data_IF_971260340095
#
_entry.id   IF_971260340095
#
_cell.length_a   1.000
_cell.length_b   1.000
_cell.length_c   1.000
_cell.angle_alpha   90.00
_cell.angle_beta   90.00
_cell.angle_gamma   90.00
#
_symmetry.space_group_name_H-M   'P 1'
#
loop_
_entity.id
_entity.type
_entity.pdbx_description
1 polymer ?
#
# COMPACT_ATOMS: atom_id res chain seq x y z
N UNK A 1 1.70 -10.44 16.63
CA UNK A 1 0.94 -9.33 16.40
C UNK A 1 0.25 -9.62 15.14
N UNK A 2 -0.94 -10.15 14.55
CA UNK A 2 -1.70 -10.07 13.18
C UNK A 2 -2.11 -8.51 13.39
N UNK A 3 -1.69 -8.03 11.95
CA UNK A 3 -2.19 -6.95 11.85
C UNK A 3 -3.48 -6.46 11.90
N UNK A 4 -3.81 -5.48 12.67
CA UNK A 4 -5.68 -4.64 13.00
C UNK A 4 -5.71 -4.10 11.49
N UNK A 5 -6.99 -4.89 10.98
CA UNK A 5 -7.56 -4.22 9.87
C UNK A 5 -7.82 -2.92 10.43
N UNK A 6 -7.62 -2.11 9.34
CA UNK A 6 -8.22 -0.61 9.23
C UNK A 6 -9.37 -0.79 9.13
N UNK A 7 -10.51 0.52 9.82
CA UNK A 7 -11.63 1.03 9.61
C UNK A 7 -11.76 1.93 9.45
N UNK A 8 -13.67 2.52 9.78
CA UNK A 8 -13.72 3.49 9.40
C UNK A 8 -13.69 4.17 10.18
N UNK A 9 -13.32 4.41 11.26
CA UNK A 9 -12.92 4.53 13.09
C UNK A 9 -11.72 5.08 13.11
N UNK A 10 -10.64 4.54 11.89
CA UNK A 10 -9.33 4.89 12.01
C UNK A 10 -9.12 6.04 11.14
N UNK A 11 -9.55 6.44 10.47
CA UNK A 11 -10.08 7.66 9.22
C UNK A 11 -10.89 9.19 9.92
N UNK A 12 -9.69 10.29 9.51
CA UNK A 12 -10.57 11.54 9.35
C UNK A 12 -11.20 11.70 8.25
N UNK A 13 -12.76 11.63 8.52
CA UNK A 13 -13.70 11.79 7.61
C UNK A 13 -13.48 13.65 6.88
N UNK A 14 -13.93 13.88 6.14
CA UNK A 14 -15.34 15.08 5.58
C UNK A 14 -15.61 14.56 4.75
N UNK A 15 -17.03 15.72 5.38
CA UNK A 15 -18.51 15.28 4.78
C UNK A 15 -18.59 15.63 3.49
N UNK A 16 -17.83 16.40 2.97
CA UNK A 16 -17.65 17.36 1.26
C UNK A 16 -17.37 16.25 0.39
N UNK A 17 -17.98 16.35 -0.62
CA UNK A 17 -17.72 15.37 -1.74
C UNK A 17 -17.95 15.98 -3.02
N UNK A 18 -17.62 17.80 -3.22
CA UNK A 18 -17.54 18.21 -4.48
C UNK A 18 -16.52 17.84 -5.09
N UNK A 19 -16.31 17.88 -6.39
CA UNK A 19 -14.73 17.94 -7.12
C UNK A 19 -13.43 18.38 -6.86
N UNK A 20 -13.63 19.71 -6.30
CA UNK A 20 -12.67 20.22 -5.90
C UNK A 20 -12.14 19.35 -4.81
N UNK A 21 -13.26 19.36 -3.47
CA UNK A 21 -12.51 18.25 -2.58
C UNK A 21 -11.67 17.12 -3.01
N UNK A 22 -12.18 15.95 -3.94
CA UNK A 22 -12.13 15.44 -4.27
C UNK A 22 -10.77 15.36 -5.23
N UNK A 23 -10.60 16.30 -5.84
CA UNK A 23 -9.42 16.37 -6.63
C UNK A 23 -8.06 16.98 -5.64
N UNK A 24 -8.49 17.47 -4.80
CA UNK A 24 -7.79 18.13 -3.15
C UNK A 24 -6.70 16.70 -2.85
N UNK A 25 -8.15 15.92 -2.33
CA UNK A 25 -7.64 14.10 -1.85
C UNK A 25 -6.99 13.55 -2.71
N UNK A 26 -7.64 13.40 -4.01
CA UNK A 26 -6.37 12.26 -5.20
C UNK A 26 -4.80 13.11 -4.94
N UNK A 27 -4.76 14.70 -4.71
CA UNK A 27 -3.72 15.13 -5.29
C UNK A 27 -2.91 14.62 -4.04
N UNK A 28 -3.58 14.53 -2.91
CA UNK A 28 -2.60 14.45 -1.55
C UNK A 28 -2.33 12.88 -1.36
N UNK A 29 -2.91 11.80 -2.68
CA UNK A 29 -2.95 10.31 -2.54
C UNK A 29 -1.76 10.66 -3.42
N UNK A 30 -1.81 11.03 -4.48
CA UNK A 30 -0.32 11.02 -5.41
C UNK A 30 0.31 11.15 -4.87
N UNK A 31 0.68 12.58 -4.15
CA UNK A 31 1.98 12.83 -3.16
C UNK A 31 2.77 11.49 -2.04
N UNK A 32 1.79 11.31 -1.66
CA UNK A 32 2.01 9.69 -0.79
C UNK A 32 2.55 8.76 -1.66
N UNK A 33 1.93 8.36 -3.12
CA UNK A 33 2.54 7.79 -3.70
C UNK A 33 3.69 7.71 -4.78
N UNK A 34 3.90 9.08 -5.15
CA UNK A 34 5.10 9.42 -5.21
C UNK A 34 6.39 9.30 -4.14
N UNK A 35 6.02 9.73 -3.20
CA UNK A 35 6.93 9.90 -2.24
C UNK A 35 7.68 8.16 -2.10
N UNK A 36 6.41 7.29 -2.05
CA UNK A 36 7.38 5.68 -1.72
C UNK A 36 6.98 4.95 -3.04
N UNK A 37 7.29 5.44 -4.06
CA UNK A 37 6.81 5.06 -5.37
C UNK A 37 8.00 3.62 -5.22
N UNK A 38 9.09 3.48 -4.63
CA UNK A 38 9.83 2.73 -4.78
C UNK A 38 9.46 1.41 -4.56
N UNK A 39 8.41 1.52 -3.64
CA UNK A 39 7.87 0.08 -2.84
C UNK A 39 6.94 -0.72 -3.86
N UNK A 40 7.22 0.21 -5.60
CA UNK A 40 5.78 -0.68 -6.17
C UNK A 40 7.21 -1.32 -7.49
N UNK A 41 8.51 -1.17 -6.95
CA UNK A 41 9.55 -1.86 -7.48
C UNK A 41 9.52 -3.65 -7.59
N UNK A 42 9.00 -4.01 -6.52
CA UNK A 42 8.41 -5.50 -5.81
C UNK A 42 10.22 -5.62 -5.98
N UNK A 43 10.85 -5.76 -5.12
CA UNK A 43 12.26 -6.00 -4.52
C UNK A 43 12.67 -7.24 -3.63
N UNK A 44 11.45 -7.24 -2.73
CA UNK A 44 11.00 -8.21 -1.85
C UNK A 44 11.54 -9.29 -1.94
N UNK A 45 10.38 -10.06 -3.03
CA UNK A 45 10.65 -10.99 -3.60
C UNK A 45 12.31 -11.69 -4.09
N UNK A 46 13.05 -10.80 -4.45
CA UNK A 46 14.55 -11.03 -4.74
C UNK A 46 15.11 -11.18 -4.04
N UNK A 47 15.24 -10.29 -2.49
CA UNK A 47 15.96 -10.47 -1.31
C UNK A 47 15.50 -11.60 -0.74
N UNK A 48 14.35 -12.11 -0.55
CA UNK A 48 14.00 -13.55 0.32
C UNK A 48 14.48 -14.67 -1.26
N UNK A 49 14.48 -14.90 -2.16
CA UNK A 49 15.17 -15.65 -2.98
C UNK A 49 16.89 -15.84 -2.64
N UNK A 50 17.21 -14.46 -2.71
CA UNK A 50 18.46 -14.59 -2.75
C UNK A 50 18.97 -14.72 -1.34
N UNK A 51 18.39 -14.97 -0.65
CA UNK A 51 18.38 -15.01 1.14
C UNK A 51 18.71 -16.87 1.10
N UNK A 52 17.58 -16.98 0.12
CA UNK A 52 17.39 -18.81 0.16
C UNK A 52 18.48 -19.39 -0.63
N UNK A 53 18.96 -18.36 -1.64
CA UNK A 53 20.33 -19.25 -2.50
C UNK A 53 21.71 -19.17 -2.24
N UNK A 54 22.07 -18.07 -0.78
CA UNK A 54 22.97 -17.38 -0.53
C UNK A 54 22.78 -18.56 0.92
N UNK A 55 21.72 -19.25 0.99
CA UNK A 55 21.68 -19.40 2.76
C UNK A 55 22.08 -18.19 3.93
N UNK A 56 21.66 -17.13 3.47
CA UNK A 56 22.09 -16.07 4.66
C UNK A 56 20.95 -15.41 4.70
N UNK A 57 20.62 -15.46 6.29
CA UNK A 57 19.86 -14.61 7.15
C UNK A 57 20.58 -13.29 7.11
N UNK A 58 21.23 -13.10 6.96
CA UNK A 58 21.94 -11.62 6.97
C UNK A 58 21.28 -10.92 5.59
N UNK A 59 20.73 -11.75 4.55
CA UNK A 59 20.24 -10.79 3.95
C UNK A 59 18.86 -10.62 3.84
N UNK A 60 18.09 -11.56 4.88
CA UNK A 60 16.31 -11.15 5.09
C UNK A 60 16.79 -9.32 5.86
N UNK A 61 17.41 -8.96 6.34
CA UNK A 61 17.63 -7.64 6.75
C UNK A 61 17.78 -6.75 5.71
N UNK A 62 17.87 -7.30 4.89
CA UNK A 62 17.47 -5.52 3.69
C UNK A 62 15.95 -5.24 3.41
N UNK A 63 14.85 -6.56 3.93
CA UNK A 63 13.83 -6.46 4.24
C UNK A 63 13.56 -5.32 5.43
N UNK A 64 13.92 -5.06 6.13
CA UNK A 64 13.77 -4.29 7.22
C UNK A 64 13.42 -2.34 6.98
N UNK A 65 14.89 -1.85 6.26
CA UNK A 65 13.92 -0.66 5.65
C UNK A 65 12.69 -0.79 5.30
N UNK A 66 12.48 -1.72 3.71
CA UNK A 66 11.27 -1.74 3.59
C UNK A 66 9.94 -1.95 3.79
N UNK A 67 9.98 -2.58 5.17
CA UNK A 67 8.94 -3.08 6.31
C UNK A 67 8.53 -1.79 7.07
N UNK A 68 9.68 -0.95 7.47
CA UNK A 68 10.13 0.54 8.06
C UNK A 68 8.76 1.50 6.78
N UNK A 69 9.39 1.48 5.49
CA UNK A 69 8.64 2.28 4.59
C UNK A 69 7.47 1.79 4.02
N UNK A 70 6.72 0.76 4.42
CA UNK A 70 5.15 0.42 3.89
C UNK A 70 4.99 0.95 5.59
N UNK A 71 5.47 0.51 6.87
CA UNK A 71 4.57 1.05 7.79
C UNK A 71 4.53 2.82 7.45
N UNK A 72 5.07 3.09 7.34
CA UNK A 72 5.37 4.63 6.60
C UNK A 72 4.91 5.71 5.72
N UNK A 73 4.67 4.38 4.77
CA UNK A 73 3.13 4.59 3.67
C UNK A 73 1.95 4.33 4.39
N UNK A 74 1.53 3.68 4.84
CA UNK A 74 0.50 3.17 5.91
C UNK A 74 -0.08 4.06 6.60
N UNK A 75 0.78 4.69 7.68
CA UNK A 75 1.15 6.00 8.57
C UNK A 75 0.13 6.91 7.73
N UNK A 76 1.01 7.15 6.72
CA UNK A 76 1.20 8.57 6.07
C UNK A 76 -0.21 8.50 5.58
N UNK A 77 -0.87 7.90 4.58
CA UNK A 77 -2.14 7.47 3.95
C UNK A 77 -3.19 7.64 4.77
N UNK A 78 -3.21 6.81 6.48
CA UNK A 78 -4.58 6.98 7.43
C UNK A 78 -4.43 8.70 7.41
N UNK A 79 -3.01 9.17 8.05
CA UNK A 79 -3.66 10.53 8.52
C UNK A 79 -4.11 11.49 7.24
N UNK A 80 -4.53 10.92 6.29
CA UNK A 80 -5.09 11.80 5.42
C UNK A 80 -6.11 11.98 5.53
N UNK A 81 -7.30 13.50 5.41
CA UNK A 81 -8.50 14.26 5.34
C UNK A 81 -9.23 13.20 4.10
N UNK A 82 -9.80 11.78 4.20
CA UNK A 82 -10.72 11.24 3.61
C UNK A 82 -12.01 11.65 3.43
N UNK A 83 -12.19 12.58 1.94
CA UNK A 83 -14.19 12.09 1.66
C UNK A 83 -14.76 11.17 2.13
N UNK A 84 -15.66 11.55 2.66
CA UNK A 84 -16.70 10.24 3.24
C UNK A 84 -17.63 9.24 2.07
N UNK A 85 -17.37 10.10 0.44
CA UNK A 85 -17.40 9.08 -0.53
C UNK A 85 -16.35 8.45 -0.83
N UNK A 86 -15.46 8.59 -0.57
CA UNK A 86 -14.02 7.91 -0.90
C UNK A 86 -13.57 6.46 -0.14
N UNK A 87 -14.36 6.92 1.17
CA UNK A 87 -13.92 6.41 2.53
C UNK A 87 -13.40 4.31 2.08
N UNK A 88 -14.38 4.18 1.23
CA UNK A 88 -14.43 2.37 1.43
C UNK A 88 -13.60 1.74 0.12
N UNK A 89 -12.61 2.84 -0.57
CA UNK A 89 -11.63 2.70 -1.38
C UNK A 89 -10.25 2.90 -0.92
N UNK A 90 -10.72 4.07 -0.39
CA UNK A 90 -9.37 4.13 0.89
C UNK A 90 -8.82 3.31 1.82
N UNK A 91 -9.92 2.47 2.61
CA UNK A 91 -9.65 1.87 3.50
C UNK A 91 -8.92 0.38 2.74
N UNK A 92 -9.50 0.12 1.68
CA UNK A 92 -8.93 -1.18 0.65
C UNK A 92 -7.58 -1.04 0.01
N UNK A 93 -7.06 0.15 0.33
CA UNK A 93 -5.90 0.60 0.37
C UNK A 93 -4.95 0.57 1.38
N UNK A 94 -5.57 1.24 2.64
CA UNK A 94 -4.37 0.64 3.76
C UNK A 94 -4.41 -0.70 3.84
N UNK A 95 -5.82 -1.38 3.94
CA UNK A 95 -5.58 -2.98 4.60
C UNK A 95 -4.52 -3.98 3.57
N UNK A 96 -4.64 -3.48 2.15
CA UNK A 96 -3.82 -4.25 1.26
C UNK A 96 -2.54 -4.24 1.59
N UNK A 97 -2.17 -2.66 1.52
CA UNK A 97 -0.25 -2.42 2.13
C UNK A 97 -0.06 -3.06 3.46
N UNK A 98 -1.47 -3.15 4.36
CA UNK A 98 -1.02 -3.73 5.74
C UNK A 98 -0.63 -5.38 5.77
N UNK A 99 -1.90 -5.63 4.80
CA UNK A 99 -1.28 -6.94 4.27
C UNK A 99 -0.02 -7.32 3.60
N UNK A 100 0.17 -6.28 2.68
CA UNK A 100 1.83 -6.76 2.38
C UNK A 100 2.75 -6.53 3.28
N UNK A 101 2.41 -5.74 3.96
CA UNK A 101 3.92 -5.75 5.43
C UNK A 101 3.66 -7.05 6.13
N UNK A 102 2.40 -7.05 6.65
CA UNK A 102 2.37 -8.75 7.41
C UNK A 102 3.07 -9.87 6.88
N UNK A 103 2.74 -9.63 5.31
CA UNK A 103 3.72 -10.81 4.54
C UNK A 103 5.09 -10.78 4.71
N UNK A 104 5.47 -9.58 4.58
CA UNK A 104 7.08 -9.23 4.58
C UNK A 104 7.76 -9.59 6.02
N UNK A 105 6.50 -9.44 7.29
CA UNK A 105 7.05 -9.92 8.31
C UNK A 105 7.30 -11.31 8.32
N UNK A 106 6.25 -11.94 7.90
CA UNK A 106 6.52 -13.64 8.06
C UNK A 106 7.59 -13.94 6.69
N UNK A 107 7.65 -13.25 5.79
CA UNK A 107 9.06 -13.65 5.39
C UNK A 107 10.67 -13.13 5.83
N UNK A 108 10.34 -12.19 6.46
CA UNK A 108 12.27 -11.78 6.99
C UNK A 108 12.37 -13.41 7.99
N UNK A 109 11.28 -13.84 8.63
CA UNK A 109 11.52 -14.91 9.70
C UNK A 109 11.83 -16.40 8.85
N UNK A 110 12.17 -16.30 7.79
CA UNK A 110 11.81 -17.71 6.93
C UNK A 110 13.03 -18.91 7.61
N UNK A 111 13.90 -18.12 8.20
CA UNK A 111 15.15 -19.12 8.83
C UNK A 111 14.84 -19.60 9.81
N UNK A 112 14.03 -18.97 10.69
CA UNK A 112 13.54 -19.24 12.35
C UNK A 112 12.01 -20.31 12.04
N UNK A 113 11.12 -20.27 10.98
CA UNK A 113 9.57 -20.46 10.41
C UNK A 113 9.93 -20.47 9.07
N UNK A 114 10.16 -21.54 8.73
CA UNK A 114 10.44 -22.25 7.30
C UNK A 114 8.89 -22.04 6.25
N UNK A 115 7.67 -23.00 7.40
CA UNK A 115 6.69 -22.84 6.84
C UNK A 115 6.07 -21.63 7.10
N UNK A 116 5.90 -20.66 8.01
CA UNK A 116 5.40 -18.92 8.29
C UNK A 116 5.88 -18.26 7.20
N UNK A 117 7.40 -18.41 6.80
CA UNK A 117 8.17 -18.00 5.75
C UNK A 117 7.65 -18.15 4.50
N UNK A 118 7.37 -19.18 3.79
CA UNK A 118 6.68 -19.45 2.39
C UNK A 118 4.93 -19.19 2.28
N UNK A 119 4.33 -19.46 3.59
CA UNK A 119 3.02 -18.70 3.97
C UNK A 119 3.12 -17.25 3.25
N UNK A 120 4.64 -16.30 3.81
CA UNK A 120 4.41 -14.98 3.48
C UNK A 120 4.47 -14.73 2.23
N UNK A 121 5.33 -15.46 1.88
CA UNK A 121 5.56 -15.36 -0.03
C UNK A 121 4.51 -15.49 -0.91
N UNK A 122 3.96 -16.57 -0.47
CA UNK A 122 1.90 -16.54 -0.67
C UNK A 122 1.13 -15.69 -0.60
N UNK A 123 1.32 -14.70 0.62
CA UNK A 123 0.25 -13.89 1.16
C UNK A 123 0.75 -12.61 0.19
N UNK A 124 2.31 -12.33 0.22
CA UNK A 124 2.57 -11.16 -0.69
C UNK A 124 2.26 -11.23 -1.82
N UNK A 125 2.21 -12.13 -2.76
CA UNK A 125 1.54 -12.63 -4.14
C UNK A 125 0.18 -12.53 -4.25
N UNK A 126 -0.65 -12.84 -3.41
CA UNK A 126 -2.06 -12.25 -2.85
C UNK A 126 -2.29 -10.65 -2.81
N UNK A 127 -1.35 -10.19 -1.63
CA UNK A 127 -1.83 -8.78 -1.47
C UNK A 127 -1.10 -8.08 -2.65
N UNK A 128 -0.16 -8.32 -3.48
CA UNK A 128 0.28 -7.45 -4.82
C UNK A 128 -0.62 -7.48 -5.65
N UNK A 129 -1.51 -8.37 -5.98
CA UNK A 129 -2.67 -8.86 -6.63
C UNK A 129 -3.88 -8.16 -6.29
N UNK A 130 -4.38 -8.25 -5.46
CA UNK A 130 -5.01 -7.63 -4.81
C UNK A 130 -4.89 -6.03 -4.53
N UNK A 131 -3.94 -5.88 -4.86
CA UNK A 131 -3.01 -4.53 -4.59
C UNK A 131 -3.29 -3.26 -5.89
N UNK A 132 -2.65 -4.07 -7.09
CA UNK A 132 -3.54 -3.81 -8.45
C UNK A 132 -4.68 -3.49 -8.72
N UNK A 133 -5.93 -4.58 -7.88
CA UNK A 133 -7.46 -4.40 -8.09
C UNK A 133 -7.97 -3.09 -7.60
N UNK A 134 -6.88 -2.69 -6.39
CA UNK A 134 -7.38 -2.13 -5.43
C UNK A 134 -6.95 -0.26 -6.12
N UNK A 135 -5.72 -0.20 -6.89
CA UNK A 135 -5.16 1.09 -7.42
C UNK A 135 -6.02 1.43 -8.52
N UNK A 136 -6.27 0.33 -9.39
CA UNK A 136 -7.53 0.18 -10.49
C UNK A 136 -9.09 0.59 -9.85
N UNK A 137 -9.66 0.40 -8.90
CA UNK A 137 -10.61 0.33 -8.18
C UNK A 137 -10.51 2.60 -7.72
N UNK A 138 -9.47 2.75 -6.95
CA UNK A 138 -9.48 4.23 -6.95
C UNK A 138 -9.04 5.23 -8.31
N UNK A 139 -8.56 4.50 -9.57
CA UNK A 139 -8.79 5.24 -10.73
C UNK A 139 -9.96 5.46 -10.87
N UNK A 140 -10.84 4.44 -11.10
CA UNK A 140 -12.08 4.12 -11.57
C UNK A 140 -13.25 5.18 -10.66
N UNK A 141 -12.94 5.05 -9.44
CA UNK A 141 -13.51 6.00 -8.88
C UNK A 141 -13.52 7.68 -8.96
N UNK A 142 -12.28 8.14 -9.33
CA UNK A 142 -11.87 9.34 -9.71
C UNK A 142 -12.24 9.77 -11.20
N UNK A 143 -12.52 8.86 -11.80
CA UNK A 143 -13.35 8.71 -12.97
C UNK A 143 -14.49 8.83 -13.19
N UNK A 144 -15.24 8.03 -12.49
CA UNK A 144 -16.86 8.44 -11.98
C UNK A 144 -17.46 9.47 -11.35
N UNK A 145 -16.58 9.61 -10.68
CA UNK A 145 -16.74 11.23 -10.25
C UNK A 145 -16.34 11.94 -11.30
N UNK A 146 -15.81 12.28 -11.97
CA UNK A 146 -15.30 12.90 -13.13
C UNK A 146 -14.39 14.30 -12.96
N UNK A 147 -13.25 13.81 -12.05
CA UNK A 147 -12.28 13.95 -11.25
C UNK A 147 -11.54 14.14 -12.79
N UNK A 148 -10.40 15.18 -13.11
CA UNK A 148 -9.28 15.08 -14.03
C UNK A 148 -8.00 15.67 -13.37
N UNK A 149 -7.35 15.04 -13.17
CA UNK A 149 -5.78 15.65 -12.78
C UNK A 149 -5.09 16.12 -14.08
N UNK A 150 -4.39 17.57 -13.99
CA UNK A 150 -3.68 17.85 -15.18
C UNK A 150 -1.97 17.58 -14.99
N UNK A 151 -1.40 17.25 -16.05
CA UNK A 151 0.09 16.86 -15.85
C UNK A 151 1.33 16.85 -14.94
N UNK A 152 0.91 18.48 -14.23
CA UNK A 152 1.38 18.51 -13.13
C UNK A 152 0.76 18.12 -11.78
N UNK A 153 0.03 17.96 -11.90
CA UNK A 153 -0.79 17.11 -10.23
C UNK A 153 -0.36 16.46 -10.12
N UNK A 154 0.15 16.14 -8.50
CA UNK A 154 0.37 14.48 -7.77
C UNK A 154 -0.59 13.58 -8.35
N UNK A 155 -1.59 13.97 -8.57
CA UNK A 155 -2.75 12.98 -8.52
C UNK A 155 -2.87 12.93 -10.23
N UNK A 156 -2.15 13.19 -11.14
CA UNK A 156 -2.11 12.39 -12.35
C UNK A 156 -1.65 11.13 -12.52
N UNK A 157 -1.36 10.21 -11.75
CA UNK A 157 -0.66 8.74 -11.96
C UNK A 157 -2.34 8.47 -11.93
N UNK A 158 -3.39 8.96 -11.53
CA UNK A 158 -4.70 8.12 -11.86
C UNK A 158 -5.29 8.84 -12.73
N UNK A 159 -4.84 8.98 -13.69
CA UNK A 159 -4.96 9.35 -15.13
C UNK A 159 -5.26 8.48 -16.02
N UNK A 160 -3.84 7.58 -15.76
CA UNK A 160 -3.17 6.38 -16.54
C UNK A 160 -4.01 5.40 -16.48
#
# INVERSE_FOLDING_TARGET
MTSREDTIKDLTLVQKSDKNTLRIYGNALGEVAVKYRHLAEGKELSIVDDAVKQESREKLAELEPILADYEAFINTYRALPVPLVAYEVHLALLNVNALTRDALVKMSRLFDDPIGGAAGVKEYRKAAQDGAVVVRDLKNFFEEKGVVFNDNDPGYIFNK
#
